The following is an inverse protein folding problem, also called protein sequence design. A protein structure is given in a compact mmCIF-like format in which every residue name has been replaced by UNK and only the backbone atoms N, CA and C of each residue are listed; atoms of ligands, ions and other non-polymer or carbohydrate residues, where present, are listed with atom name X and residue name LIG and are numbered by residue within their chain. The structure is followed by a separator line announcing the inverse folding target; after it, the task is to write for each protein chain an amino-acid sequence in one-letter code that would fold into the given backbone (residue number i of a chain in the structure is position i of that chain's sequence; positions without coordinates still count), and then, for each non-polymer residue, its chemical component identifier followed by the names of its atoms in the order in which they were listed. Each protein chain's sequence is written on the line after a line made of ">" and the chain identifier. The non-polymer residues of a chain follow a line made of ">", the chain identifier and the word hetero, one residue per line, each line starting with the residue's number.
data_IF_911069353330
#
_entry.id   IF_911069353330
#
_cell.length_a   1.000
_cell.length_b   1.000
_cell.length_c   1.000
_cell.angle_alpha   90.00
_cell.angle_beta   90.00
_cell.angle_gamma   90.00
#
_symmetry.space_group_name_H-M   'P 1'
#
loop_
_entity.id
_entity.type
_entity.pdbx_description
1 polymer ?
#
# COMPACT_ATOMS: atom_id res chain seq x y z
N UNK A 1 13.44 15.56 57.80
CA UNK A 1 12.03 15.92 57.50
C UNK A 1 13.20 16.03 56.08
N UNK A 2 12.87 15.44 55.03
CA UNK A 2 13.45 15.41 53.41
C UNK A 2 13.01 14.28 53.26
N UNK A 3 12.35 13.48 51.91
CA UNK A 3 12.13 12.63 51.15
C UNK A 3 13.44 12.31 50.30
N UNK A 4 13.82 11.21 50.03
CA UNK A 4 14.33 10.54 48.94
C UNK A 4 13.50 10.11 47.91
N UNK A 5 13.51 10.24 46.57
CA UNK A 5 12.80 10.10 45.33
C UNK A 5 13.45 9.01 44.74
N UNK A 6 12.83 7.94 44.38
CA UNK A 6 13.02 6.88 43.94
C UNK A 6 13.60 6.56 42.55
N UNK A 7 14.64 6.52 41.85
CA UNK A 7 14.90 6.46 40.47
C UNK A 7 14.58 4.57 40.26
N UNK A 8 13.34 4.41 40.11
CA UNK A 8 12.75 3.02 39.78
C UNK A 8 13.27 2.30 38.56
N UNK A 9 14.41 1.75 38.72
CA UNK A 9 14.83 0.67 37.95
C UNK A 9 13.29 -0.23 37.07
N UNK A 10 13.05 0.34 36.48
CA UNK A 10 12.16 -0.37 35.25
C UNK A 10 12.44 -1.53 34.57
N UNK A 11 11.97 -2.83 35.21
CA UNK A 11 12.24 -4.53 34.97
C UNK A 11 11.61 -4.80 33.72
N UNK A 12 12.56 -4.59 32.49
CA UNK A 12 12.03 -5.15 30.99
C UNK A 12 12.10 -6.38 31.20
N UNK A 13 11.14 -6.92 31.85
CA UNK A 13 10.84 -8.92 31.51
C UNK A 13 10.31 -8.33 30.04
N UNK A 14 11.06 -9.51 29.15
CA UNK A 14 10.58 -10.08 28.01
C UNK A 14 9.72 -11.20 28.40
N UNK A 15 8.66 -10.56 28.15
CA UNK A 15 7.37 -11.75 27.82
C UNK A 15 7.73 -13.10 26.68
N UNK A 16 7.79 -13.86 26.89
CA UNK A 16 8.06 -15.09 25.63
C UNK A 16 6.15 -15.12 25.23
N UNK A 17 5.54 -14.24 24.50
CA UNK A 17 4.11 -13.98 23.91
C UNK A 17 4.77 -15.12 22.75
N UNK A 18 3.74 -15.74 22.68
CA UNK A 18 3.74 -16.84 21.25
C UNK A 18 3.23 -16.57 20.43
N UNK A 19 3.76 -15.34 19.80
CA UNK A 19 3.11 -14.80 18.34
C UNK A 19 2.85 -15.46 17.27
N UNK A 20 1.87 -16.45 17.45
CA UNK A 20 0.88 -16.99 16.42
C UNK A 20 0.18 -16.22 15.36
N UNK A 21 0.57 -16.51 13.87
CA UNK A 21 -0.31 -15.50 13.13
C UNK A 21 -1.60 -16.08 13.46
N UNK A 22 -2.87 -15.30 14.58
CA UNK A 22 -4.02 -14.98 14.15
C UNK A 22 -4.07 -14.39 13.64
N UNK A 23 -4.88 -15.58 11.97
CA UNK A 23 -5.82 -14.92 11.50
C UNK A 23 -6.80 -14.04 11.92
N UNK A 24 -7.82 -13.41 12.30
CA UNK A 24 -8.87 -12.67 12.95
C UNK A 24 -9.39 -14.08 12.00
N UNK A 25 -10.71 -15.10 13.46
CA UNK A 25 -11.69 -15.60 12.88
C UNK A 25 -12.87 -14.66 12.47
N UNK A 26 -12.81 -14.05 11.53
CA UNK A 26 -14.01 -13.40 10.97
C UNK A 26 -15.22 -14.68 11.01
N UNK A 27 -16.04 -14.09 11.54
CA UNK A 27 -17.71 -14.78 11.20
C UNK A 27 -18.13 -14.81 9.41
N UNK A 28 -18.99 -15.40 9.52
CA UNK A 28 -19.92 -15.42 8.13
C UNK A 28 -20.58 -14.21 7.85
N UNK A 29 -19.81 -13.01 6.99
CA UNK A 29 -20.43 -12.17 6.50
C UNK A 29 -19.30 -10.98 7.11
N UNK A 30 -18.47 -11.43 7.92
CA UNK A 30 -17.44 -10.24 8.46
C UNK A 30 -16.33 -9.90 7.13
N UNK A 31 -15.56 -8.90 7.41
CA UNK A 31 -14.53 -8.58 6.30
C UNK A 31 -13.49 -7.64 7.32
N UNK A 32 -11.82 -8.55 7.05
CA UNK A 32 -11.01 -8.08 7.83
C UNK A 32 -10.78 -6.60 7.24
N UNK A 33 -10.75 -5.50 8.05
CA UNK A 33 -10.46 -4.30 7.61
C UNK A 33 -8.85 -3.77 7.90
N UNK A 34 -7.81 -4.27 6.84
CA UNK A 34 -6.59 -3.31 6.89
C UNK A 34 -6.24 -1.76 7.23
N UNK A 35 -5.88 -1.25 7.86
CA UNK A 35 -5.61 0.09 8.11
C UNK A 35 -4.50 0.64 8.30
N UNK A 36 -3.69 1.12 7.18
CA UNK A 36 -2.16 1.62 7.42
C UNK A 36 -2.08 2.88 7.99
N UNK A 37 -0.88 2.86 8.97
CA UNK A 37 -1.17 4.19 9.69
C UNK A 37 0.72 4.03 10.00
N UNK A 38 1.26 4.99 9.88
CA UNK A 38 2.52 5.53 10.43
C UNK A 38 2.63 6.05 11.83
N UNK A 39 3.90 5.41 12.78
CA UNK A 39 3.72 5.54 13.85
C UNK A 39 5.90 5.93 13.93
N UNK A 40 5.64 6.62 15.14
CA UNK A 40 7.70 6.75 14.72
C UNK A 40 8.03 6.60 16.48
N UNK A 41 9.14 5.87 16.56
CA UNK A 41 9.98 5.55 17.77
C UNK A 41 11.20 6.69 17.92
N UNK A 42 11.80 6.88 18.73
CA UNK A 42 12.63 7.61 19.41
C UNK A 42 13.82 7.04 20.16
N UNK A 43 13.46 5.84 20.38
CA UNK A 43 14.53 5.19 21.77
C UNK A 43 14.62 3.68 21.68
N UNK A 44 15.08 3.15 21.83
CA UNK A 44 15.14 1.56 22.00
C UNK A 44 15.69 1.54 23.16
N UNK A 45 15.92 -0.13 23.24
CA UNK A 45 16.33 -1.35 24.42
C UNK A 45 17.35 -2.43 23.54
N UNK A 46 18.74 -2.21 23.68
CA UNK A 46 19.22 -3.20 23.33
C UNK A 46 19.37 -4.38 24.13
N UNK A 47 18.76 -5.95 23.86
CA UNK A 47 18.52 -6.71 24.59
C UNK A 47 19.42 -7.61 25.05
N UNK A 48 20.91 -7.08 24.44
CA UNK A 48 21.83 -8.12 24.55
C UNK A 48 22.78 -7.15 25.28
N UNK A 49 22.58 -5.81 25.48
CA UNK A 49 23.80 -4.84 26.67
C UNK A 49 22.72 -4.19 27.80
N UNK A 50 21.01 -4.26 27.24
CA UNK A 50 20.90 -3.54 28.31
C UNK A 50 20.94 -2.00 28.55
N UNK A 51 21.23 -1.70 27.18
CA UNK A 51 21.68 -0.40 26.95
C UNK A 51 20.20 0.30 26.23
N UNK A 52 19.99 1.74 26.81
CA UNK A 52 19.22 2.60 26.44
C UNK A 52 19.37 3.63 24.96
N UNK A 53 19.12 2.81 23.71
CA UNK A 53 19.81 3.49 22.68
C UNK A 53 18.73 4.34 22.34
N UNK A 54 18.84 5.73 22.04
CA UNK A 54 18.89 7.07 22.18
C UNK A 54 18.29 7.18 20.86
N UNK A 55 17.64 8.34 20.64
CA UNK A 55 17.49 8.83 18.60
C UNK A 55 18.62 8.71 17.89
N UNK A 56 19.63 8.88 17.91
CA UNK A 56 20.72 9.38 16.83
C UNK A 56 21.44 7.71 16.88
N UNK A 57 21.39 6.95 17.77
CA UNK A 57 22.49 5.59 18.12
C UNK A 57 20.71 5.38 17.24
N UNK A 58 19.72 4.78 17.82
CA UNK A 58 18.51 3.89 16.92
C UNK A 58 18.57 4.18 15.62
N UNK A 59 18.55 5.72 15.18
CA UNK A 59 18.37 6.31 13.73
C UNK A 59 19.93 5.71 13.40
N UNK A 60 21.01 5.52 14.04
CA UNK A 60 22.07 5.21 12.89
C UNK A 60 21.79 3.45 12.39
N UNK A 61 21.64 2.64 13.86
CA UNK A 61 21.40 1.23 13.61
C UNK A 61 20.24 1.17 13.00
N UNK A 62 19.42 1.79 12.36
CA UNK A 62 18.16 1.36 11.53
C UNK A 62 18.90 1.96 10.19
N UNK A 63 19.50 3.19 10.29
CA UNK A 63 20.01 3.52 9.07
C UNK A 63 21.07 2.79 8.09
N UNK A 64 21.83 2.30 8.55
CA UNK A 64 22.79 1.11 8.30
C UNK A 64 22.00 -0.15 8.03
N UNK A 65 21.13 -0.59 8.82
CA UNK A 65 19.96 -2.01 7.93
C UNK A 65 19.62 -1.55 6.98
N UNK A 66 18.96 -0.21 6.58
CA UNK A 66 18.23 0.75 5.29
C UNK A 66 19.03 0.16 4.18
N UNK A 67 20.19 0.86 4.33
CA UNK A 67 21.07 1.42 3.14
C UNK A 67 21.82 -0.23 2.90
N UNK A 68 21.86 -1.01 3.91
CA UNK A 68 22.69 -2.51 3.88
C UNK A 68 21.04 -3.27 2.64
N UNK A 69 19.94 -3.28 3.31
CA UNK A 69 18.95 -3.45 2.37
C UNK A 69 18.72 -3.66 1.05
N UNK A 70 18.94 -2.24 0.69
CA UNK A 70 18.87 -1.36 -0.45
C UNK A 70 19.84 -1.02 -1.33
N UNK A 71 20.68 -1.37 -0.91
CA UNK A 71 22.49 -2.01 -1.49
C UNK A 71 21.91 -3.32 -2.47
N UNK A 72 21.32 -4.06 -1.69
CA UNK A 72 21.28 -5.67 -2.20
C UNK A 72 20.47 -5.93 -2.64
N UNK A 73 18.82 -4.95 -2.46
CA UNK A 73 17.85 -4.88 -3.52
C UNK A 73 18.12 -4.11 -4.55
N UNK A 74 19.21 -3.28 -4.64
CA UNK A 74 19.33 -2.24 -6.23
C UNK A 74 20.15 -2.99 -6.94
N UNK A 75 21.09 -3.99 -6.59
CA UNK A 75 22.05 -4.63 -7.00
C UNK A 75 21.32 -5.59 -8.11
N UNK A 76 20.45 -6.33 -7.26
CA UNK A 76 19.43 -7.33 -7.77
C UNK A 76 18.98 -7.02 -8.70
N UNK A 77 18.33 -5.71 -8.71
CA UNK A 77 16.94 -5.07 -9.19
C UNK A 77 17.95 -4.38 -10.97
N UNK A 78 18.61 -4.10 -10.58
CA UNK A 78 19.80 -3.48 -11.66
C UNK A 78 20.08 -4.37 -12.56
N UNK A 79 20.26 -5.61 -12.09
CA UNK A 79 21.10 -6.85 -12.85
C UNK A 79 20.03 -7.50 -13.62
N UNK A 80 18.67 -7.08 -13.38
CA UNK A 80 17.99 -7.83 -13.86
C UNK A 80 16.73 -6.87 -14.02
N UNK A 81 17.26 -5.80 -14.54
CA UNK A 81 16.30 -4.74 -15.04
C UNK A 81 16.54 -4.98 -16.56
N UNK A 82 15.91 -5.75 -17.47
CA UNK A 82 15.88 -6.55 -19.00
C UNK A 82 14.77 -7.03 -19.09
N UNK A 83 14.49 -6.60 -20.43
CA UNK A 83 12.46 -7.24 -20.90
C UNK A 83 12.64 -8.51 -20.77
N UNK A 84 13.80 -9.55 -21.30
CA UNK A 84 13.98 -10.81 -20.93
C UNK A 84 14.02 -11.42 -19.26
N UNK A 85 14.22 -10.95 -18.50
CA UNK A 85 14.45 -11.57 -16.95
C UNK A 85 12.93 -10.97 -16.83
N UNK A 86 12.34 -9.75 -16.97
CA UNK A 86 11.51 -9.21 -16.73
C UNK A 86 10.13 -10.20 -17.18
N UNK A 87 10.10 -10.82 -18.39
CA UNK A 87 9.45 -12.00 -19.03
C UNK A 87 9.59 -13.46 -18.40
N UNK A 88 10.62 -13.85 -18.00
CA UNK A 88 11.32 -15.14 -17.06
C UNK A 88 10.62 -14.59 -15.82
N UNK A 89 10.14 -13.65 -15.38
CA UNK A 89 9.88 -13.76 -13.85
C UNK A 89 8.83 -13.28 -13.76
N UNK A 90 7.91 -12.94 -14.92
CA UNK A 90 6.63 -13.13 -15.67
C UNK A 90 5.87 -14.41 -15.37
N UNK A 91 6.33 -15.38 -16.56
CA UNK A 91 6.26 -16.42 -16.59
C UNK A 91 5.92 -17.52 -15.59
N UNK A 92 6.27 -16.96 -14.37
CA UNK A 92 5.93 -18.36 -13.03
C UNK A 92 6.14 -19.48 -13.08
N UNK A 93 7.35 -20.09 -14.01
CA UNK A 93 8.21 -20.64 -14.21
C UNK A 93 9.89 -20.71 -14.16
N UNK A 94 10.99 -21.21 -13.38
CA UNK A 94 12.62 -21.28 -13.92
C UNK A 94 12.42 -21.89 -15.56
N UNK A 95 14.17 -22.13 -16.29
CA UNK A 95 14.22 -22.27 -16.99
C UNK A 95 14.10 -23.70 -17.16
N UNK A 96 13.75 -24.42 -16.34
CA UNK A 96 13.20 -25.95 -16.44
C UNK A 96 11.84 -26.35 -16.41
N UNK A 97 11.24 -24.90 -16.75
CA UNK A 97 9.59 -25.39 -16.57
C UNK A 97 8.55 -25.52 -14.74
N UNK A 98 9.51 -25.19 -13.90
CA UNK A 98 9.19 -25.90 -12.61
C UNK A 98 8.50 -24.51 -12.06
N UNK A 99 6.92 -24.75 -11.50
CA UNK A 99 6.43 -23.14 -11.13
C UNK A 99 7.03 -22.76 -10.24
N UNK A 100 7.48 -21.13 -10.37
CA UNK A 100 8.36 -20.33 -9.22
C UNK A 100 7.29 -19.95 -8.03
N UNK A 101 7.58 -20.03 -6.69
CA UNK A 101 6.79 -20.12 -5.59
C UNK A 101 6.69 -18.13 -5.61
N UNK A 102 5.50 -18.51 -4.87
CA UNK A 102 4.54 -17.14 -4.50
C UNK A 102 5.43 -16.23 -3.53
N UNK A 103 6.36 -16.43 -2.94
CA UNK A 103 7.24 -15.66 -1.91
C UNK A 103 8.63 -15.68 -3.22
N UNK A 104 8.68 -14.03 -3.27
CA UNK A 104 9.66 -13.57 -4.47
C UNK A 104 10.80 -13.66 -3.99
N UNK A 105 11.50 -13.94 -3.05
CA UNK A 105 12.90 -14.44 -2.83
C UNK A 105 12.97 -15.39 -2.91
N UNK A 106 12.29 -16.46 -2.83
CA UNK A 106 12.90 -17.96 -3.31
C UNK A 106 12.34 -18.24 -4.75
N UNK A 107 11.93 -17.38 -5.71
CA UNK A 107 11.50 -17.39 -6.98
C UNK A 107 12.84 -16.91 -7.50
N UNK A 108 12.94 -15.29 -6.80
CA UNK A 108 14.65 -15.35 -7.32
C UNK A 108 15.98 -16.16 -7.24
N UNK A 109 15.88 -16.96 -5.96
CA UNK A 109 16.95 -17.86 -5.87
C UNK A 109 16.48 -19.11 -6.75
N UNK A 110 15.47 -19.52 -7.27
CA UNK A 110 15.33 -20.72 -8.21
C UNK A 110 15.53 -20.00 -9.50
N UNK A 111 16.00 -18.94 -9.19
CA UNK A 111 16.46 -18.40 -10.95
C UNK A 111 17.89 -18.02 -11.01
N UNK A 112 18.50 -18.49 -9.85
CA UNK A 112 19.66 -17.96 -9.41
C UNK A 112 20.20 -16.66 -9.06
N UNK A 113 18.83 -15.86 -9.32
CA UNK A 113 18.94 -14.23 -8.98
C UNK A 113 19.52 -13.57 -7.71
N UNK A 114 19.61 -14.89 -6.54
CA UNK A 114 19.89 -14.92 -5.26
C UNK A 114 20.91 -13.14 -4.98
N UNK A 115 20.22 -12.80 -4.06
CA UNK A 115 21.17 -10.96 -3.71
C UNK A 115 22.42 -11.15 -3.44
N UNK A 116 23.79 -11.11 -3.86
CA UNK A 116 25.24 -10.91 -3.26
C UNK A 116 25.44 -10.18 -1.83
N UNK A 117 26.52 -10.59 -0.77
CA UNK A 117 26.40 -10.23 0.03
C UNK A 117 27.64 -8.97 -0.13
N UNK A 118 27.99 -7.33 0.31
CA UNK A 118 28.52 -6.62 0.28
C UNK A 118 30.18 -7.46 0.73
N UNK A 119 31.19 -7.36 0.17
CA UNK A 119 32.21 -7.83 0.51
C UNK A 119 32.82 -7.45 1.84
N UNK A 120 33.41 -8.42 2.45
CA UNK A 120 33.86 -8.60 3.82
C UNK A 120 32.71 -8.06 5.17
N UNK A 121 31.48 -7.82 5.06
CA UNK A 121 30.04 -7.89 5.12
C UNK A 121 29.70 -9.44 6.05
N UNK A 122 29.09 -9.14 6.89
CA UNK A 122 28.53 -10.69 7.77
C UNK A 122 27.38 -9.94 7.72
N UNK A 123 26.44 -10.96 6.67
CA UNK A 123 24.45 -10.57 6.77
C UNK A 123 24.04 -11.86 6.80
N UNK A 124 23.05 -11.71 7.75
CA UNK A 124 22.29 -12.52 8.06
C UNK A 124 21.35 -12.95 7.03
N UNK A 125 21.13 -14.14 6.87
CA UNK A 125 20.36 -14.91 5.64
C UNK A 125 19.00 -14.16 5.50
N UNK A 126 18.51 -13.62 6.84
CA UNK A 126 16.85 -13.07 6.65
C UNK A 126 16.82 -11.95 6.25
N UNK A 127 17.75 -10.98 6.87
CA UNK A 127 18.31 -9.41 5.63
C UNK A 127 18.55 -9.65 4.55
N UNK A 128 19.08 -10.87 4.27
CA UNK A 128 18.84 -10.94 2.59
C UNK A 128 17.52 -11.34 1.72
N UNK A 129 17.27 -12.18 2.51
CA UNK A 129 15.87 -12.32 2.14
C UNK A 129 14.61 -11.29 2.13
N UNK A 130 15.04 -10.15 3.04
CA UNK A 130 13.98 -8.86 2.77
C UNK A 130 14.47 -8.32 1.46
N UNK A 131 16.07 -7.90 0.97
CA UNK A 131 16.39 -7.34 0.25
C UNK A 131 15.60 -8.00 -1.17
N UNK A 132 16.08 -9.38 -1.00
CA UNK A 132 15.22 -10.28 -2.44
C UNK A 132 13.80 -10.25 -2.41
N UNK A 133 12.97 -10.12 -1.57
CA UNK A 133 11.51 -10.09 -1.26
C UNK A 133 11.13 -8.86 -2.29
N UNK A 134 11.93 -7.71 -1.90
CA UNK A 134 11.68 -6.28 -2.51
C UNK A 134 11.81 -6.42 -3.84
N UNK A 135 12.81 -6.38 -4.22
CA UNK A 135 13.66 -6.83 -5.78
C UNK A 135 12.33 -7.28 -6.44
N UNK A 136 12.40 -8.63 -5.69
CA UNK A 136 11.46 -9.53 -6.82
C UNK A 136 10.27 -9.25 -6.72
N UNK A 137 9.65 -8.20 -5.74
CA UNK A 137 8.33 -7.59 -5.81
C UNK A 137 8.09 -6.53 -7.13
N UNK A 138 9.79 -5.65 -6.95
CA UNK A 138 9.81 -4.74 -8.28
C UNK A 138 9.71 -4.83 -9.21
N UNK A 139 10.73 -6.25 -9.29
CA UNK A 139 10.72 -7.06 -10.35
C UNK A 139 9.44 -7.19 -11.20
N UNK A 140 8.52 -8.28 -10.24
CA UNK A 140 7.19 -8.56 -10.95
C UNK A 140 6.00 -7.06 -11.13
N UNK A 141 6.03 -6.12 -10.22
CA UNK A 141 5.57 -5.01 -10.52
C UNK A 141 5.93 -4.55 -12.07
N UNK A 142 7.04 -4.57 -12.62
CA UNK A 142 7.87 -4.39 -13.62
C UNK A 142 6.71 -4.85 -14.79
N UNK A 143 6.88 -5.90 -15.18
CA UNK A 143 5.69 -6.81 -16.26
C UNK A 143 4.81 -6.36 -16.42
N UNK A 144 3.88 -5.96 -15.60
CA UNK A 144 2.81 -4.91 -15.69
C UNK A 144 2.89 -3.72 -16.40
N UNK A 145 3.66 -2.84 -15.70
CA UNK A 145 4.62 -1.37 -16.49
C UNK A 145 4.97 -2.04 -18.01
N UNK A 146 5.29 -3.10 -18.23
CA UNK A 146 6.20 -3.08 -19.23
C UNK A 146 4.69 -3.33 -20.42
N UNK A 147 3.50 -4.25 -20.31
CA UNK A 147 2.26 -4.18 -21.31
C UNK A 147 1.78 -2.85 -21.28
N UNK A 148 1.74 -1.97 -20.00
CA UNK A 148 1.65 -0.95 -20.32
C UNK A 148 2.17 -0.02 -20.85
N UNK A 149 3.68 0.09 -21.30
CA UNK A 149 4.40 0.32 -21.89
C UNK A 149 4.03 0.01 -23.50
N UNK A 150 4.05 -1.19 -23.89
CA UNK A 150 4.33 -1.73 -24.94
C UNK A 150 3.02 -1.19 -25.96
N UNK A 151 2.02 -1.06 -25.14
CA UNK A 151 0.35 -1.41 -25.60
C UNK A 151 0.52 0.19 -25.77
N UNK A 152 1.41 1.29 -25.11
CA UNK A 152 0.55 2.68 -25.12
C UNK A 152 1.98 2.98 -26.67
N UNK A 153 3.13 2.42 -26.86
CA UNK A 153 3.55 2.59 -28.18
C UNK A 153 3.08 1.84 -29.01
N UNK A 154 2.51 0.52 -28.95
CA UNK A 154 1.86 0.20 -30.22
C UNK A 154 0.51 0.41 -30.29
N UNK A 155 0.08 1.75 -29.89
CA UNK A 155 -1.06 2.47 -30.13
C UNK A 155 -0.63 3.80 -30.05
N UNK A 156 0.35 4.17 -30.15
CA UNK A 156 1.08 5.88 -30.11
C UNK A 156 0.12 6.39 -31.18
N UNK A 157 -0.52 7.77 -30.39
CA UNK A 157 -0.95 8.34 -31.54
C UNK A 157 -0.43 9.22 -32.39
N UNK A 158 -1.54 9.46 -33.58
CA UNK A 158 -0.81 9.98 -34.92
C UNK A 158 -1.25 11.88 -34.95
N UNK A 159 -1.22 12.28 -33.94
CA UNK A 159 -1.87 13.47 -33.78
C UNK A 159 -0.57 14.32 -33.06
N UNK A 160 -0.34 15.60 -33.40
CA UNK A 160 0.82 16.51 -32.57
C UNK A 160 0.72 16.56 -31.17
N UNK A 161 -0.20 16.34 -30.62
CA UNK A 161 -0.13 15.94 -28.72
C UNK A 161 -0.66 15.03 -28.63
N UNK A 162 0.37 13.96 -28.12
CA UNK A 162 -0.42 12.87 -27.39
C UNK A 162 -1.14 12.33 -26.56
N UNK A 163 -1.33 14.10 -25.49
CA UNK A 163 -2.49 13.54 -24.55
C UNK A 163 -3.78 13.92 -25.20
N UNK A 164 -4.18 14.50 -26.36
CA UNK A 164 -5.32 14.11 -27.21
C UNK A 164 -5.80 13.07 -27.88
N UNK A 165 -5.36 11.96 -27.41
CA UNK A 165 -5.96 10.61 -27.83
C UNK A 165 -7.73 10.64 -28.79
N UNK A 166 -8.13 10.41 -29.42
CA UNK A 166 -9.44 10.30 -29.89
C UNK A 166 -9.77 9.06 -29.41
N UNK A 167 -11.54 9.04 -29.02
CA UNK A 167 -12.02 7.61 -28.65
C UNK A 167 -11.33 6.76 -29.33
N UNK A 168 -11.27 6.81 -30.56
CA UNK A 168 -10.75 4.85 -31.68
C UNK A 168 -9.64 4.93 -30.68
N UNK A 169 -8.36 5.61 -30.53
CA UNK A 169 -7.11 5.79 -29.79
C UNK A 169 -7.46 5.82 -29.04
N UNK A 170 -8.08 6.01 -27.83
CA UNK A 170 -8.36 5.49 -26.27
C UNK A 170 -9.20 3.84 -26.53
N UNK A 171 -9.96 3.48 -27.67
CA UNK A 171 -9.94 1.90 -27.64
C UNK A 171 -9.04 1.18 -28.42
N UNK A 172 -8.48 1.29 -29.47
CA UNK A 172 -7.40 0.80 -29.49
C UNK A 172 -6.58 0.24 -28.60
N UNK A 173 -5.99 1.11 -27.54
CA UNK A 173 -4.98 1.12 -26.24
C UNK A 173 -5.41 0.21 -25.36
N UNK A 174 -6.96 0.06 -24.88
CA UNK A 174 -7.55 -0.88 -24.05
C UNK A 174 -7.39 -2.05 -24.53
N UNK A 175 -8.37 -2.48 -26.45
CA UNK A 175 -7.80 -3.74 -26.59
C UNK A 175 -6.78 -4.02 -26.71
N UNK A 176 -5.37 -3.08 -27.15
CA UNK A 176 -3.96 -3.73 -27.14
C UNK A 176 -3.68 -3.99 -25.38
N UNK A 177 -4.21 -4.47 -24.22
CA UNK A 177 -4.10 -4.63 -22.94
C UNK A 177 -4.76 -5.81 -22.36
N UNK A 178 -4.02 -6.71 -21.79
CA UNK A 178 -5.18 -7.74 -21.12
C UNK A 178 -5.79 -6.58 -19.67
N UNK A 179 -6.99 -7.72 -19.70
CA UNK A 179 -7.80 -6.60 -18.87
C UNK A 179 -7.93 -4.82 -19.74
N UNK A 180 -7.89 -4.85 -20.25
CA UNK A 180 -7.46 -3.18 -20.73
C UNK A 180 -8.52 -2.15 -20.31
N UNK A 181 -10.04 -2.48 -19.98
CA UNK A 181 -10.74 -2.01 -19.61
C UNK A 181 -11.15 -1.41 -18.47
N UNK A 182 -9.98 -2.20 -17.47
CA UNK A 182 -10.31 -1.86 -15.80
C UNK A 182 -9.07 -1.48 -15.45
N UNK A 183 -8.21 -0.85 -16.28
CA UNK A 183 -7.30 0.04 -16.32
C UNK A 183 -7.94 1.17 -16.41
N UNK A 184 -7.83 2.10 -15.09
CA UNK A 184 -7.89 3.31 -14.82
C UNK A 184 -7.00 4.33 -15.81
N UNK A 185 -8.29 5.33 -16.52
CA UNK A 185 -7.33 6.35 -17.77
C UNK A 185 -6.43 7.11 -17.23
N UNK A 186 -6.19 7.28 -15.91
CA UNK A 186 -5.47 7.88 -15.51
C UNK A 186 -3.78 7.45 -15.31
N UNK A 187 -3.74 6.26 -15.31
CA UNK A 187 -2.57 5.53 -15.63
C UNK A 187 -2.20 5.13 -17.24
N UNK A 188 -3.37 5.33 -17.88
CA UNK A 188 -2.80 5.14 -19.49
C UNK A 188 -2.33 6.75 -19.68
N UNK A 189 -3.08 7.72 -18.91
CA UNK A 189 -2.41 9.38 -19.23
C UNK A 189 -1.27 9.35 -19.06
N UNK A 190 -0.49 9.02 -17.32
CA UNK A 190 0.98 8.41 -16.96
C UNK A 190 1.33 8.53 -17.63
N UNK A 191 1.30 7.12 -18.19
CA UNK A 191 2.38 6.05 -19.30
C UNK A 191 2.70 6.93 -20.80
N UNK A 192 1.26 7.85 -21.21
CA UNK A 192 1.92 8.44 -21.94
C UNK A 192 2.54 9.60 -21.72
N UNK A 193 2.09 10.65 -21.15
CA UNK A 193 3.04 11.30 -20.64
C UNK A 193 4.87 11.40 -20.45
N UNK A 194 4.91 10.19 -20.12
CA UNK A 194 6.44 9.43 -19.89
C UNK A 194 6.46 9.05 -20.81
N UNK A 195 6.20 8.45 -21.93
CA UNK A 195 7.03 8.41 -23.50
C UNK A 195 7.20 9.51 -24.18
N UNK A 196 6.28 10.50 -23.93
CA UNK A 196 6.26 11.91 -24.67
C UNK A 196 7.07 12.55 -24.03
N UNK A 197 7.40 12.98 -23.05
CA UNK A 197 8.61 13.01 -22.24
C UNK A 197 9.60 12.80 -22.74
N UNK A 198 10.12 11.48 -22.97
CA UNK A 198 11.44 10.80 -23.56
C UNK A 198 11.50 11.30 -24.47
N UNK A 199 10.51 11.46 -25.83
CA UNK A 199 10.17 11.73 -27.12
C UNK A 199 11.02 13.04 -27.08
N UNK A 200 10.63 13.81 -26.11
CA UNK A 200 10.43 15.37 -26.20
C UNK A 200 12.26 15.21 -25.86
N UNK A 201 12.75 14.38 -25.06
CA UNK A 201 14.25 14.40 -24.82
C UNK A 201 15.24 13.56 -25.72
N UNK A 202 14.37 12.88 -26.22
CA UNK A 202 15.48 12.16 -27.02
C UNK A 202 15.13 11.80 -28.57
N UNK A 203 14.28 12.75 -29.13
CA UNK A 203 13.70 12.79 -30.32
C UNK A 203 12.94 11.48 -31.07
N UNK A 204 12.82 10.51 -30.15
CA UNK A 204 12.35 9.12 -30.66
C UNK A 204 11.65 8.50 -29.13
N UNK A 205 10.50 7.35 -29.69
CA UNK A 205 9.98 6.97 -28.68
C UNK A 205 11.03 5.77 -27.88
N UNK A 206 10.71 5.43 -26.57
CA UNK A 206 11.39 4.63 -25.97
C UNK A 206 11.54 3.06 -26.36
N UNK A 207 12.43 2.04 -26.75
CA UNK A 207 12.21 0.66 -27.09
C UNK A 207 11.17 0.07 -26.39
N UNK A 208 11.43 0.39 -24.56
CA UNK A 208 10.36 -0.73 -24.17
C UNK A 208 10.34 0.23 -22.28
N UNK A 209 9.53 -0.14 -21.59
CA UNK A 209 10.21 -0.23 -19.93
C UNK A 209 11.35 -0.19 -19.63
N UNK A 210 12.27 -0.94 -19.76
CA UNK A 210 13.85 -0.79 -19.36
C UNK A 210 14.70 0.77 -20.00
N UNK A 211 14.31 0.62 -21.14
CA UNK A 211 14.95 1.97 -21.85
C UNK A 211 14.20 3.44 -21.00
N UNK A 212 12.90 3.02 -20.76
CA UNK A 212 11.68 4.40 -20.46
C UNK A 212 12.01 4.54 -18.90
N UNK A 213 12.42 3.51 -18.11
CA UNK A 213 12.49 3.79 -16.27
C UNK A 213 14.06 3.30 -16.18
N UNK A 214 14.43 3.71 -15.45
CA UNK A 214 15.55 3.26 -14.95
C UNK A 214 15.25 2.45 -13.77
N UNK A 215 16.02 1.53 -13.30
CA UNK A 215 15.73 0.38 -12.46
C UNK A 215 15.57 0.80 -11.02
N UNK A 216 14.16 0.47 -10.29
CA UNK A 216 14.08 0.83 -8.95
C UNK A 216 15.16 0.20 -8.28
N UNK A 217 15.08 1.48 -6.97
CA UNK A 217 16.31 1.17 -5.95
C UNK A 217 14.85 0.60 -4.80
N UNK A 218 15.49 0.06 -4.07
CA UNK A 218 14.71 -0.62 -2.92
C UNK A 218 13.92 0.88 -1.84
N UNK A 219 14.88 1.81 -2.00
CA UNK A 219 14.09 3.10 -1.13
C UNK A 219 14.94 2.75 0.15
N UNK A 220 14.89 3.73 1.27
CA UNK A 220 15.99 3.48 2.11
C UNK A 220 14.97 3.88 3.44
N UNK A 221 14.73 1.89 3.22
CA UNK A 221 13.62 1.22 4.14
C UNK A 221 13.62 -0.32 4.26
N UNK A 222 12.67 -1.28 4.98
CA UNK A 222 13.09 -2.28 4.91
C UNK A 222 11.39 -2.55 5.80
N UNK A 223 11.26 -3.48 4.60
CA UNK A 223 10.00 -4.01 4.85
C UNK A 223 9.74 -5.26 5.31
N UNK A 224 9.32 -5.29 6.57
CA UNK A 224 9.94 -6.23 8.06
C UNK A 224 8.28 -7.32 7.38
N UNK A 225 7.61 -7.09 6.81
CA UNK A 225 6.58 -8.31 6.44
C UNK A 225 6.61 -9.09 5.46
N UNK A 226 8.39 -9.36 4.92
CA UNK A 226 9.15 -10.08 4.14
C UNK A 226 10.31 -10.90 5.20
N UNK A 227 9.87 -10.26 6.50
CA UNK A 227 10.94 -10.84 7.50
C UNK A 227 10.25 -12.02 8.38
N UNK A 228 11.17 -12.63 8.58
CA UNK A 228 10.66 -13.86 9.72
C UNK A 228 10.66 -13.52 11.53
N UNK A 229 9.98 -14.46 11.85
CA UNK A 229 10.75 -14.06 13.35
C UNK A 229 12.34 -14.18 14.34
N UNK A 230 12.92 -14.53 13.44
CA UNK A 230 14.09 -14.40 13.77
C UNK A 230 15.21 -13.39 13.43
N UNK A 231 14.31 -12.30 12.61
CA UNK A 231 15.11 -10.95 11.55
C UNK A 231 13.90 -9.99 12.77
N UNK A 232 12.59 -10.36 12.87
CA UNK A 232 11.87 -9.22 13.58
C UNK A 232 10.23 -9.83 13.89
N UNK A 233 9.96 -9.48 15.43
CA UNK A 233 8.71 -9.42 15.82
C UNK A 233 7.71 -8.11 16.11
N UNK A 234 6.57 -8.29 16.39
CA UNK A 234 5.53 -7.04 17.03
C UNK A 234 4.67 -8.16 17.57
N UNK A 235 4.68 -7.04 18.72
CA UNK A 235 3.73 -7.23 19.81
C UNK A 235 2.63 -5.97 20.21
N UNK A 236 1.55 -6.04 20.67
CA UNK A 236 1.17 -4.88 21.61
C UNK A 236 2.28 -4.95 22.78
N UNK A 237 1.68 -3.53 23.37
CA UNK A 237 2.77 -3.80 25.04
C UNK A 237 1.65 -4.14 25.98
N UNK A 238 1.76 -5.06 26.53
CA UNK A 238 1.03 -6.14 27.57
C UNK A 238 0.62 -5.06 28.41
N UNK A 239 1.18 -3.86 29.08
CA UNK A 239 0.85 -3.15 30.20
C UNK A 239 -0.11 -1.97 29.42
N UNK A 240 -0.39 -1.86 28.31
CA UNK A 240 -0.84 -0.99 27.82
C UNK A 240 -1.39 -1.23 26.17
N UNK A 241 -1.94 -2.46 25.79
CA UNK A 241 -2.01 -3.02 24.72
C UNK A 241 -3.34 -1.84 23.62
N UNK A 242 -3.64 -1.00 23.74
CA UNK A 242 -4.43 0.50 23.25
C UNK A 242 -3.67 1.36 22.86
N UNK A 243 -2.99 1.66 23.41
CA UNK A 243 -1.60 2.66 23.18
C UNK A 243 -0.77 2.85 22.36
N UNK A 244 -0.31 1.30 23.12
CA UNK A 244 1.42 0.95 22.57
C UNK A 244 1.72 -0.67 21.93
N UNK A 245 2.62 -0.44 20.96
CA UNK A 245 3.15 -1.85 20.47
C UNK A 245 4.66 -1.57 20.53
N UNK A 246 5.25 -2.79 20.29
CA UNK A 246 6.49 -3.17 20.98
C UNK A 246 6.88 -4.27 19.27
N UNK A 247 8.29 -3.71 18.67
CA UNK A 247 8.85 -3.80 17.59
C UNK A 247 10.31 -4.64 18.24
N UNK A 248 10.54 -5.73 18.31
CA UNK A 248 11.61 -6.18 18.05
C UNK A 248 12.37 -6.47 16.79
N UNK A 249 13.84 -6.12 16.66
CA UNK A 249 14.29 -6.48 15.61
C UNK A 249 15.75 -6.71 15.77
N UNK A 250 16.61 -7.35 14.53
CA UNK A 250 17.84 -7.33 14.98
C UNK A 250 18.25 -6.41 13.73
N UNK A 251 18.97 -5.44 14.68
CA UNK A 251 19.78 -4.46 13.99
C UNK A 251 21.20 -4.11 13.87
N UNK A 252 22.26 -4.21 12.79
CA UNK A 252 23.55 -3.99 13.15
C UNK A 252 24.04 -3.21 14.23
N UNK A 253 25.12 -3.34 15.26
CA UNK A 253 25.92 -2.38 16.17
C UNK A 253 26.44 -1.57 15.67
N UNK A 254 27.09 -1.21 14.33
CA UNK A 254 28.40 -1.04 13.89
C UNK A 254 27.66 -1.49 12.38
N UNK A 255 28.38 0.40 11.41
CA UNK A 255 28.25 -0.02 9.86
C UNK A 255 28.55 -0.93 9.29
N UNK A 256 29.58 -1.86 9.72
CA UNK A 256 30.57 -2.75 9.07
C UNK A 256 30.72 -4.19 9.73
N UNK A 257 29.40 -4.39 10.09
CA UNK A 257 29.06 -5.48 10.89
C UNK A 257 29.88 -7.52 9.81
N UNK A 258 30.95 -7.50 10.58
CA UNK A 258 31.66 -8.64 10.25
C UNK A 258 31.69 -10.10 10.45
N UNK A 259 30.69 -10.31 11.93
CA UNK A 259 30.27 -11.56 12.53
C UNK A 259 29.06 -11.51 12.98
N UNK A 260 28.53 -12.76 13.52
CA UNK A 260 27.31 -12.55 13.65
C UNK A 260 26.59 -12.18 15.45
N UNK A 261 27.94 -11.63 16.17
CA UNK A 261 27.97 -10.70 17.31
C UNK A 261 27.72 -9.52 16.58
N UNK A 262 28.11 -8.74 15.64
CA UNK A 262 27.51 -7.34 15.28
C UNK A 262 26.23 -7.47 15.18
N UNK A 263 25.17 -8.27 15.65
CA UNK A 263 23.90 -7.83 15.24
C UNK A 263 22.56 -7.75 16.63
N UNK A 264 22.85 -7.04 17.04
CA UNK A 264 21.56 -7.33 18.69
C UNK A 264 20.52 -7.22 18.00
N UNK A 265 19.69 -7.97 19.52
CA UNK A 265 18.36 -7.59 19.03
C UNK A 265 18.12 -6.88 19.71
N UNK A 266 17.24 -5.22 19.16
CA UNK A 266 16.87 -4.01 19.63
C UNK A 266 15.29 -3.50 19.90
N UNK A 267 14.38 -3.59 21.03
CA UNK A 267 13.52 -3.78 21.55
C UNK A 267 12.81 -1.73 20.92
N UNK A 268 11.92 -1.87 20.62
CA UNK A 268 11.32 -0.33 19.88
C UNK A 268 9.97 -0.50 20.61
N UNK A 269 9.49 0.26 21.83
CA UNK A 269 8.49 0.67 22.11
C UNK A 269 7.88 1.90 21.42
N UNK A 270 7.17 1.66 20.56
CA UNK A 270 6.01 2.71 19.89
C UNK A 270 4.59 3.05 20.40
N UNK A 271 4.40 4.40 20.06
CA UNK A 271 2.98 5.00 19.88
C UNK A 271 1.83 4.22 19.12
N UNK A 272 0.80 3.63 19.32
CA UNK A 272 -0.43 3.36 18.16
C UNK A 272 -1.14 4.65 17.80
N UNK A 273 -1.50 4.96 16.69
CA UNK A 273 -2.36 6.13 16.54
C UNK A 273 -3.98 6.16 17.03
N UNK A 274 -4.48 6.77 17.61
CA UNK A 274 -5.71 6.26 17.98
C UNK A 274 -6.69 6.15 17.28
N UNK A 275 -6.31 6.00 15.94
CA UNK A 275 -7.23 5.27 15.09
C UNK A 275 -6.97 3.57 14.51
N UNK A 276 -6.29 2.93 15.61
CA UNK A 276 -5.96 1.63 15.60
C UNK A 276 -6.67 1.33 16.71
N UNK A 277 -7.81 0.26 16.68
CA UNK A 277 -8.88 -0.57 17.61
C UNK A 277 -7.42 -1.50 18.55
N UNK A 278 -7.97 -1.83 19.76
CA UNK A 278 -7.00 -2.42 20.65
C UNK A 278 -7.66 -4.18 20.26
N UNK A 279 -8.35 -4.53 19.15
CA UNK A 279 -8.46 -6.03 18.90
C UNK A 279 -7.63 -5.85 17.46
N UNK A 280 -7.24 -5.08 16.89
CA UNK A 280 -6.90 -4.96 15.11
C UNK A 280 -5.62 -5.54 15.20
N UNK A 281 -5.77 -6.54 14.60
CA UNK A 281 -4.37 -7.07 14.11
C UNK A 281 -3.25 -6.51 13.87
N UNK A 282 -1.86 -6.79 14.15
CA UNK A 282 -0.76 -5.25 13.90
C UNK A 282 -0.14 -6.85 12.72
N UNK A 283 0.43 -5.87 11.28
CA UNK A 283 0.41 -6.54 10.58
C UNK A 283 2.72 -5.61 10.73
N UNK A 284 3.46 -6.55 10.44
CA UNK A 284 4.92 -6.22 10.74
C UNK A 284 5.06 -4.77 9.98
N UNK A 285 5.62 -4.19 10.17
CA UNK A 285 5.58 -2.42 9.08
C UNK A 285 6.75 -2.30 8.37
N UNK A 286 6.81 -1.39 7.69
CA UNK A 286 7.89 -0.96 6.88
C UNK A 286 8.83 0.26 7.65
N UNK A 287 9.99 -0.04 8.31
CA UNK A 287 10.86 0.53 9.01
C UNK A 287 11.64 1.27 8.13
N UNK A 288 11.73 2.58 8.22
CA UNK A 288 12.61 3.53 7.75
C UNK A 288 12.88 4.75 8.40
N UNK A 289 13.73 5.37 7.97
CA UNK A 289 14.44 6.92 8.92
C UNK A 289 13.68 7.40 8.46
N UNK A 290 12.83 9.02 9.33
CA UNK A 290 12.43 10.01 8.43
C UNK A 290 13.28 10.92 7.98
N UNK A 291 13.37 12.05 7.20
CA UNK A 291 13.79 13.04 6.66
C UNK A 291 14.01 13.83 7.84
N UNK A 292 13.35 14.50 8.53
CA UNK A 292 13.38 14.83 9.94
C UNK A 292 14.35 14.54 11.33
N UNK A 293 14.68 13.47 11.04
CA UNK A 293 16.30 12.37 11.30
C UNK A 293 17.27 12.94 10.35
N UNK A 294 17.38 13.37 9.66
CA UNK A 294 18.45 13.34 8.51
C UNK A 294 19.31 14.52 8.02
N UNK A 295 17.61 15.82 8.59
CA UNK A 295 18.48 17.23 8.15
C UNK A 295 18.56 17.80 9.73
N UNK A 296 19.10 17.45 10.56
CA UNK A 296 18.96 18.13 12.05
C UNK A 296 20.73 18.62 12.29
N UNK A 297 21.23 18.20 11.20
CA UNK A 297 22.75 18.70 11.35
C UNK A 297 22.60 19.97 10.34
N UNK A 298 21.75 20.79 9.67
CA UNK A 298 21.20 21.77 8.56
C UNK A 298 20.28 22.32 8.73
N UNK A 299 19.36 22.53 10.08
CA UNK A 299 17.59 23.48 9.63
C UNK A 299 17.75 23.28 10.70
N UNK A 300 17.21 24.79 11.38
CA UNK A 300 16.78 25.38 12.76
C UNK A 300 15.17 25.38 12.15
N UNK A 301 14.64 25.41 13.41
CA UNK A 301 12.85 25.72 13.36
C UNK A 301 12.25 26.02 12.10
N UNK A 302 11.61 25.99 11.24
CA UNK A 302 10.67 26.32 10.16
C UNK A 302 9.46 26.63 10.80
N UNK A 303 9.46 27.92 11.43
CA UNK A 303 8.02 28.36 12.24
C UNK A 303 7.04 28.17 10.67
N UNK A 304 5.95 27.04 11.20
CA UNK A 304 4.45 27.35 9.88
C UNK A 304 3.89 28.47 9.97
N UNK A 305 3.70 29.23 8.77
CA UNK A 305 3.06 30.13 8.91
C UNK A 305 1.90 30.03 8.54
N UNK A 306 0.74 30.43 9.35
CA UNK A 306 -0.91 30.40 9.17
C UNK A 306 -0.60 30.57 7.79
N UNK A 307 -1.82 30.55 7.35
CA UNK A 307 -2.89 30.51 5.52
C UNK A 307 -3.45 31.61 6.21
N UNK A 308 -3.61 32.65 4.91
CA UNK A 308 -5.16 33.44 5.42
C UNK A 308 -6.49 32.97 5.38
N UNK A 309 -6.99 33.01 6.03
CA UNK A 309 -8.47 32.69 5.86
C UNK A 309 -9.04 33.72 4.72
N UNK A 310 -9.98 33.23 4.04
CA UNK A 310 -10.83 33.57 3.19
C UNK A 310 -11.70 34.96 3.79
N UNK A 311 -11.14 36.70 3.37
CA UNK A 311 -12.05 37.33 3.94
C UNK A 311 -13.29 37.74 3.01
N UNK A 312 -14.48 38.12 2.96
CA UNK A 312 -15.55 38.17 2.68
C UNK A 312 -15.84 39.24 1.77
N UNK A 313 -16.67 38.96 0.15
CA UNK A 313 -17.18 40.07 -0.25
C UNK A 313 -17.57 41.13 0.49
N UNK A 314 -17.10 42.29 -0.05
CA UNK A 314 -17.29 43.49 -0.69
C UNK A 314 -18.24 43.99 -1.54
N UNK A 315 -19.78 44.74 -1.48
CA UNK A 315 -20.27 45.52 -2.47
C UNK A 315 -19.47 46.29 -3.02
N UNK A 316 -19.81 47.21 -4.27
CA UNK A 316 -19.02 48.44 -5.07
C UNK A 316 -19.88 49.34 -4.75
N UNK A 317 -19.89 50.36 -4.99
CA UNK A 317 -20.64 51.74 -4.84
C UNK A 317 -21.39 52.20 -6.04
N UNK A 318 -21.78 52.83 -6.00
CA UNK A 318 -22.88 53.19 -7.09
C UNK A 318 -21.53 54.43 -8.03
N UNK A 319 -22.10 54.27 -9.52
CA UNK A 319 -21.21 55.22 -10.19
C UNK A 319 -21.26 56.44 -10.84
N UNK A 320 -21.03 57.16 -11.58
CA UNK A 320 -21.10 58.95 -11.88
C UNK A 320 -20.61 59.02 -13.88
N UNK A 321 -21.58 58.93 -14.51
CA UNK A 321 -21.49 59.80 -15.86
C UNK A 321 -20.67 58.98 -17.12
N UNK A 322 -20.98 59.24 -18.12
CA UNK A 322 -20.63 59.46 -19.55
C UNK A 322 -20.46 60.77 -20.11
N UNK A 323 -20.04 60.83 -21.58
CA UNK A 323 -20.75 60.45 -22.63
C UNK A 323 -19.91 59.95 -24.29
N UNK A 324 -20.41 59.50 -25.02
CA UNK A 324 -20.47 59.50 -26.73
C UNK A 324 -19.36 58.34 -27.17
N UNK A 325 -19.81 57.65 -28.28
CA UNK A 325 -19.49 56.88 -29.12
C UNK A 325 -20.78 55.96 -29.71
N UNK A 326 -21.20 56.65 -31.26
CA UNK A 326 -22.31 56.66 -31.94
C UNK A 326 -22.26 55.03 -32.24
N UNK A 327 -23.37 54.13 -32.78
CA UNK A 327 -24.26 53.19 -33.46
C UNK A 327 -24.09 53.65 -34.75
N UNK A 328 -24.49 52.96 -36.03
CA UNK A 328 -25.31 51.99 -36.18
C UNK A 328 -25.22 50.91 -36.96
N UNK A 329 -25.92 49.96 -37.90
CA UNK A 329 -27.28 49.48 -37.55
C UNK A 329 -27.66 48.16 -38.65
N UNK A 330 -28.02 47.31 -38.13
CA UNK A 330 -29.08 46.45 -38.94
C UNK A 330 -28.07 45.16 -38.73
N UNK A 331 -28.66 43.63 -39.51
CA UNK A 331 -29.86 43.61 -39.43
C UNK A 331 -30.52 41.95 -38.89
N UNK A 332 -31.58 42.08 -38.03
CA UNK A 332 -32.20 40.27 -37.90
C UNK A 332 -33.55 40.52 -38.90
N UNK A 333 -33.92 39.58 -39.30
CA UNK A 333 -33.69 37.80 -38.59
C UNK A 333 -34.79 36.62 -39.64
N UNK A 334 -34.24 35.49 -38.85
CA UNK A 334 -36.09 34.79 -39.00
C UNK A 334 -35.57 33.24 -38.51
N UNK A 335 -36.85 33.04 -37.74
CA UNK A 335 -36.97 31.91 -37.15
C UNK A 335 -38.76 31.49 -37.02
N UNK A 336 -39.46 30.50 -36.52
CA UNK A 336 -38.84 29.51 -35.55
C UNK A 336 -39.48 28.74 -36.65
N UNK A 337 -39.82 26.88 -36.25
CA UNK A 337 -40.50 26.69 -34.66
C UNK A 337 -41.12 25.16 -34.70
N UNK A 338 -41.74 24.91 -33.71
CA UNK A 338 -42.08 23.66 -33.22
C UNK A 338 -41.19 22.66 -32.30
N UNK A 339 -40.83 22.29 -31.79
CA UNK A 339 -41.91 21.98 -29.98
C UNK A 339 -43.03 20.68 -30.22
N UNK A 340 -42.86 19.97 -29.10
CA UNK A 340 -43.90 18.86 -28.89
C UNK A 340 -42.86 17.69 -29.38
N UNK A 341 -43.29 16.69 -28.41
CA UNK A 341 -44.09 15.72 -27.07
C UNK A 341 -43.37 15.54 -26.47
N UNK A 342 -44.14 14.50 -25.03
CA UNK A 342 -43.73 13.80 -24.20
C UNK A 342 -44.14 12.64 -23.63
N UNK A 343 -43.93 11.77 -22.68
CA UNK A 343 -44.48 10.79 -22.67
C UNK A 343 -44.25 9.33 -23.56
N UNK A 344 -44.55 7.97 -22.54
CA UNK A 344 -43.81 7.30 -21.47
C UNK A 344 -43.95 6.06 -21.38
N UNK A 345 -43.23 5.56 -20.40
CA UNK A 345 -43.50 3.69 -20.23
C UNK A 345 -43.96 2.90 -21.02
N UNK A 346 -43.30 1.34 -21.44
CA UNK A 346 -44.04 0.26 -21.27
C UNK A 346 -42.89 -1.10 -20.72
N UNK A 347 -43.29 -1.85 -20.49
CA UNK A 347 -42.26 -2.80 -19.84
C UNK A 347 -42.73 -4.44 -19.95
N UNK A 348 -41.76 -5.28 -20.73
CA UNK A 348 -41.81 -7.15 -20.74
C UNK A 348 -42.79 -7.70 -21.54
N UNK A 349 -42.43 -8.90 -21.73
CA UNK A 349 -41.99 -10.31 -21.00
C UNK A 349 -41.41 -10.80 -21.89
N UNK A 350 -40.70 -11.95 -21.66
CA UNK A 350 -40.11 -13.40 -22.12
C UNK A 350 -38.52 -13.47 -22.61
N UNK A 351 -37.76 -13.98 -22.69
CA UNK A 351 -37.86 -15.41 -21.98
C UNK A 351 -36.69 -16.39 -21.40
N UNK A 352 -36.91 -17.19 -20.76
CA UNK A 352 -35.37 -18.08 -19.90
C UNK A 352 -34.57 -18.49 -21.13
N UNK A 353 -33.62 -19.22 -21.32
CA UNK A 353 -32.83 -20.17 -21.43
C UNK A 353 -31.50 -20.44 -20.95
N UNK A 354 -30.78 -21.13 -19.86
CA UNK A 354 -29.84 -21.48 -18.72
C UNK A 354 -30.08 -23.16 -18.93
N UNK A 355 -28.84 -24.08 -18.55
CA UNK A 355 -27.72 -23.01 -18.57
C UNK A 355 -26.91 -24.35 -19.36
N UNK A 356 -25.47 -23.37 -19.18
CA UNK A 356 -24.20 -24.45 -19.69
C UNK A 356 -23.05 -24.16 -18.18
N UNK A 357 -22.87 -25.29 -17.80
CA UNK A 357 -22.06 -25.21 -16.04
C UNK A 357 -20.41 -24.52 -17.40
N UNK A 358 -19.89 -23.11 -16.38
CA UNK A 358 -18.93 -22.88 -16.49
C UNK A 358 -18.04 -23.50 -14.90
N UNK A 359 -16.48 -24.36 -15.24
CA UNK A 359 -16.11 -24.80 -14.22
C UNK A 359 -15.14 -23.69 -14.14
N UNK A 360 -14.79 -22.93 -13.16
CA UNK A 360 -13.53 -22.28 -12.45
C UNK A 360 -12.28 -22.20 -12.62
N UNK A 361 -11.62 -22.41 -13.83
CA UNK A 361 -10.46 -22.53 -13.55
C UNK A 361 -9.21 -21.46 -12.99
N UNK A 362 -8.74 -22.19 -11.77
CA UNK A 362 -7.28 -22.13 -11.50
C UNK A 362 -7.00 -20.99 -11.50
N UNK A 363 -6.72 -20.34 -9.58
CA UNK A 363 -6.74 -19.11 -9.35
C UNK A 363 -5.23 -18.39 -9.95
N UNK A 364 -5.65 -17.04 -10.39
CA UNK A 364 -4.29 -16.35 -10.90
C UNK A 364 -4.24 -15.64 -9.86
N UNK A 365 -2.99 -14.94 -9.76
CA UNK A 365 -2.38 -14.12 -9.06
C UNK A 365 -3.09 -12.49 -8.46
N UNK A 366 -3.47 -12.59 -7.26
CA UNK A 366 -3.87 -11.27 -6.37
C UNK A 366 -3.45 -9.76 -6.85
N UNK A 367 -4.29 -9.02 -6.77
CA UNK A 367 -4.23 -7.89 -7.20
C UNK A 367 -3.08 -6.90 -6.12
N UNK A 368 -2.29 -6.05 -6.03
CA UNK A 368 -1.79 -5.93 -4.67
C UNK A 368 -0.27 -5.19 -4.80
N UNK A 369 -0.53 -3.98 -6.03
CA UNK A 369 0.65 -3.03 -6.10
C UNK A 369 0.41 -1.79 -6.56
N UNK A 370 -0.08 -1.13 -5.37
CA UNK A 370 0.24 0.19 -4.97
C UNK A 370 1.06 0.73 -3.90
N UNK A 371 2.19 1.53 -3.94
CA UNK A 371 2.81 2.15 -3.53
C UNK A 371 1.48 3.38 -3.16
N UNK A 372 1.36 3.68 -1.30
CA UNK A 372 0.35 4.36 -0.76
C UNK A 372 -1.03 3.56 -1.65
N UNK A 373 -1.82 2.95 -0.10
CA UNK A 373 -2.72 2.12 -0.01
C UNK A 373 -3.53 3.80 0.01
N UNK A 374 -4.30 3.41 -0.98
CA UNK A 374 -5.90 4.33 -1.07
C UNK A 374 -7.12 3.11 -0.61
N UNK A 375 -7.95 3.80 0.02
CA UNK A 375 -9.40 3.50 0.11
C UNK A 375 -10.51 4.10 -0.51
N UNK A 376 -11.23 3.72 -0.74
CA UNK A 376 -12.74 4.58 -1.03
C UNK A 376 -13.95 3.26 -1.27
N UNK A 377 -14.35 3.57 -0.63
CA UNK A 377 -15.99 2.84 -0.22
C UNK A 377 -16.97 2.36 -1.54
N UNK A 378 -17.43 1.02 -1.59
CA UNK A 378 -18.85 0.64 -2.08
C UNK A 378 -19.82 0.08 -1.21
N UNK A 379 -20.51 1.10 -0.97
CA UNK A 379 -22.27 1.13 -0.14
C UNK A 379 -22.83 0.31 -1.19
N UNK A 380 -23.23 -0.88 -1.08
CA UNK A 380 -25.21 -0.77 -2.30
C UNK A 380 -26.03 -1.67 -0.92
N UNK A 381 -26.95 -0.83 -1.51
CA UNK A 381 -28.48 -1.45 -0.41
C UNK A 381 -28.58 -2.81 -0.41
N UNK A 382 -29.50 -3.65 0.86
CA UNK A 382 -29.82 -4.64 0.86
C UNK A 382 -31.27 -4.52 0.07
N UNK A 383 -31.56 -5.47 -0.90
CA UNK A 383 -32.79 -5.98 -0.85
C UNK A 383 -33.33 -6.96 0.23
N UNK A 384 -34.78 -6.62 0.76
CA UNK A 384 -35.14 -7.63 1.63
C UNK A 384 -35.07 -8.61 1.21
N UNK A 385 -34.66 -9.74 2.29
CA UNK A 385 -34.98 -11.26 2.31
C UNK A 385 -36.58 -11.66 2.47
N UNK A 386 -37.46 -12.65 2.45
CA UNK A 386 -38.61 -13.32 2.33
C UNK A 386 -38.27 -13.84 3.47
N UNK A 387 -39.76 -13.11 4.60
CA UNK A 387 -40.19 -13.90 5.63
C UNK A 387 -40.72 -15.26 6.13
N UNK A 388 -39.71 -15.70 6.69
CA UNK A 388 -40.55 -16.65 7.55
C UNK A 388 -41.44 -17.24 8.06
N UNK A 389 -42.67 -18.11 7.23
CA UNK A 389 -44.15 -18.33 7.45
C UNK A 389 -43.80 -18.97 8.97
N UNK A 390 -45.04 -18.41 10.04
CA UNK A 390 -45.03 -18.85 10.86
C UNK A 390 -46.30 -20.40 10.85
N UNK A 391 -46.23 -21.21 12.22
CA UNK A 391 -46.74 -22.12 12.14
C UNK A 391 -46.96 -21.98 13.92
N UNK A 392 -48.50 -21.60 14.20
CA UNK A 392 -49.07 -22.00 15.40
C UNK A 392 -49.26 -23.47 16.10
N UNK A 393 -48.82 -23.63 17.37
CA UNK A 393 -49.76 -24.36 18.39
C UNK A 393 -49.10 -23.48 19.76
N UNK A 394 -49.84 -23.09 20.51
CA UNK A 394 -51.08 -23.91 21.47
C UNK A 394 -50.22 -24.60 22.19
N UNK A 395 -50.65 -24.98 24.06
CA UNK A 395 -51.10 -23.80 24.85
C UNK A 395 -50.53 -23.62 26.08
N UNK A 396 -51.38 -22.36 26.87
CA UNK A 396 -51.40 -22.95 28.23
C UNK A 396 -50.26 -23.53 29.32
N UNK A 397 -49.91 -22.77 30.13
CA UNK A 397 -49.23 -22.26 31.84
C UNK A 397 -49.32 -24.24 32.61
N UNK A 398 -48.20 -24.31 33.35
CA UNK A 398 -48.29 -24.34 34.73
C UNK A 398 -47.10 -23.85 35.32
N UNK A 399 -47.15 -24.07 36.37
CA UNK A 399 -46.14 -23.27 36.82
C UNK A 399 -45.84 -23.74 39.27
N UNK A 400 -45.44 -24.60 39.19
CA UNK A 400 -44.73 -25.02 40.87
C UNK A 400 -43.26 -24.31 41.48
N UNK A 401 -43.36 -24.28 42.94
CA UNK A 401 -42.24 -23.58 43.82
C UNK A 401 -41.34 -24.89 44.03
N UNK A 402 -39.89 -24.36 44.05
CA UNK A 402 -38.78 -24.83 43.92
C UNK A 402 -38.73 -25.69 45.19
N UNK A 403 -37.48 -26.98 45.25
CA UNK A 403 -37.24 -27.85 46.81
C UNK A 403 -36.16 -27.14 47.41
N UNK A 404 -36.00 -27.12 48.65
CA UNK A 404 -35.03 -26.94 49.40
C UNK A 404 -34.05 -27.54 49.95
N UNK A 405 -32.90 -26.50 50.40
CA UNK A 405 -31.31 -27.42 50.90
C UNK A 405 -31.51 -28.27 51.76
N UNK A 406 -31.04 -29.50 52.07
CA UNK A 406 -30.71 -29.98 53.50
C UNK A 406 -29.17 -29.10 54.00
N UNK A 407 -29.25 -29.10 55.32
CA UNK A 407 -28.36 -28.97 56.36
C UNK A 407 -27.21 -30.18 56.38
N UNK A 408 -26.26 -30.22 56.74
CA UNK A 408 -25.32 -30.75 57.80
C UNK A 408 -25.45 -31.87 58.54
N UNK A 409 -25.00 -32.90 58.32
CA UNK A 409 -24.05 -33.39 59.26
C UNK A 409 -22.42 -33.12 59.42
#
# INVERSE_FOLDING_TARGET
>A
MYVSSMIGRQSWVAGRGDGVRRKVQLGEGETEWVACASASAFRGLDAVTGEVLDTGVLAGRVGWLTALVESMCTSVTRAHWNRPDLAQLASGRDLSGVRLPSNAWMALRMLGWAATVPEGLYVPDRVRRVAEEQAGRALRSAWWRTELTDAVLATWPAGPDPMRRTESEWESLREALPDGQAVAASVLLARTRQSAAFQAAHGRLPADLCELEAAPGGGHQVVLAAADKQLATLARCDQDPARYAVLTVRLPVRPDPRTRADWHSVVIRFRLPPTIDVTAALHAPTLRQSAAAQDRTKAGPTRNRPVPRKRRRVPAPPGANAPGGKRPAGRMPQSPARRIQRRDRGQAPHTMSTPTRHQPRGARLGAGFHLHTHATPVTRHGRPGPQPRSRFHRDRAENPAPPRKPKLI
#
